data_IF_214488510963
#
_entry.id   IF_214488510963
#
_cell.length_a   1.000
_cell.length_b   1.000
_cell.length_c   1.000
_cell.angle_alpha   90.00
_cell.angle_beta   90.00
_cell.angle_gamma   90.00
#
_symmetry.space_group_name_H-M   'P 1'
#
loop_
_entity.id
_entity.type
_entity.pdbx_description
1 polymer ?
#
# COMPACT_ATOMS: atom_id res chain seq x y z
N UNK A 1 -6.37 -19.14 17.32
CA UNK A 1 -5.70 -20.72 16.97
C UNK A 1 -6.42 -20.51 15.54
N UNK A 2 -5.27 -19.66 14.78
CA UNK A 2 -5.72 -19.49 13.04
C UNK A 2 -4.82 -21.39 12.76
N UNK A 3 -5.59 -22.14 12.14
CA UNK A 3 -4.90 -22.74 11.47
C UNK A 3 -4.20 -22.55 10.05
N UNK A 4 -3.07 -22.79 10.10
CA UNK A 4 -2.53 -22.59 8.90
C UNK A 4 -2.54 -24.11 7.21
N UNK A 5 -3.61 -23.04 6.52
CA UNK A 5 -3.29 -23.52 5.04
C UNK A 5 -4.19 -22.37 3.82
N UNK A 6 -2.90 -22.30 2.99
CA UNK A 6 -3.00 -21.72 1.35
C UNK A 6 -3.77 -20.34 1.80
N UNK A 7 -3.09 -19.17 0.98
CA UNK A 7 -3.41 -18.31 0.01
C UNK A 7 -4.45 -17.26 0.67
N UNK A 8 -4.84 -17.25 1.64
CA UNK A 8 -5.91 -16.13 2.12
C UNK A 8 -5.48 -14.64 2.15
N UNK A 9 -5.59 -13.77 1.09
CA UNK A 9 -5.78 -12.50 1.01
C UNK A 9 -6.75 -12.30 2.21
N UNK A 10 -6.17 -11.46 3.15
CA UNK A 10 -6.70 -10.70 4.83
C UNK A 10 -7.49 -9.21 3.98
N UNK A 11 -8.57 -9.48 3.52
CA UNK A 11 -9.34 -8.20 3.40
C UNK A 11 -10.41 -8.08 4.60
N UNK A 12 -10.32 -6.47 5.76
CA UNK A 12 -10.88 -6.36 6.28
C UNK A 12 -12.69 -6.31 5.87
N UNK A 13 -13.64 -6.55 6.57
CA UNK A 13 -14.95 -6.76 5.97
C UNK A 13 -15.28 -5.31 5.63
N UNK A 14 -14.49 -3.93 6.52
CA UNK A 14 -14.89 -2.66 6.48
C UNK A 14 -14.18 -2.40 5.24
N UNK A 15 -13.43 -2.83 3.90
CA UNK A 15 -13.19 -3.11 3.01
C UNK A 15 -14.32 -2.62 2.15
N UNK A 16 -15.17 -3.44 1.99
CA UNK A 16 -16.44 -3.45 1.30
C UNK A 16 -17.47 -2.71 1.51
N UNK A 17 -17.48 -1.63 2.79
CA UNK A 17 -18.58 -1.06 3.20
C UNK A 17 -17.66 0.34 3.74
N UNK A 18 -16.83 0.87 3.71
CA UNK A 18 -16.20 1.85 4.38
C UNK A 18 -15.30 2.66 3.37
N UNK A 19 -15.02 4.23 3.45
CA UNK A 19 -13.98 4.62 2.69
C UNK A 19 -13.85 4.28 1.30
N UNK A 20 -15.24 4.01 0.66
CA UNK A 20 -15.40 4.28 -0.96
C UNK A 20 -15.46 6.01 -1.10
N UNK A 21 -14.67 5.72 -1.96
CA UNK A 21 -13.88 7.37 -2.51
C UNK A 21 -15.11 7.34 -4.15
N UNK A 22 -15.78 8.72 -3.94
CA UNK A 22 -16.47 9.31 -5.26
C UNK A 22 -15.54 10.38 -6.05
N UNK A 23 -14.73 10.07 -6.74
CA UNK A 23 -14.09 10.97 -7.79
C UNK A 23 -14.40 11.91 -7.63
N UNK A 24 -15.93 12.37 -8.57
CA UNK A 24 -16.65 12.92 -8.50
C UNK A 24 -16.98 14.38 -8.18
N UNK A 25 -16.73 13.69 -6.60
CA UNK A 25 -17.10 14.78 -5.53
C UNK A 25 -16.26 14.99 -4.28
N UNK A 26 -14.90 14.34 -4.73
CA UNK A 26 -14.16 14.36 -3.75
C UNK A 26 -14.44 13.88 -2.37
N UNK A 27 -14.83 13.08 -2.48
CA UNK A 27 -15.88 12.33 -0.87
C UNK A 27 -15.63 11.56 -0.78
N UNK A 28 -15.57 10.48 0.57
CA UNK A 28 -15.47 8.66 1.04
C UNK A 28 -17.26 8.86 1.88
N UNK A 29 -17.89 7.65 1.43
CA UNK A 29 -19.37 7.56 1.88
C UNK A 29 -18.93 6.09 2.50
N UNK A 30 -19.51 5.75 3.14
CA UNK A 30 -20.01 4.07 3.75
C UNK A 30 -21.15 3.80 3.05
N UNK A 31 -21.46 2.30 2.62
CA UNK A 31 -22.50 1.44 2.01
C UNK A 31 -22.76 0.54 2.94
N UNK A 32 -23.66 -0.19 3.28
CA UNK A 32 -24.04 -1.58 3.94
C UNK A 32 -25.19 -2.10 2.73
N UNK A 33 -26.50 -0.95 2.62
CA UNK A 33 -27.51 -1.25 2.21
C UNK A 33 -28.01 -0.07 1.43
N UNK A 34 -29.37 -0.08 0.63
CA UNK A 34 -29.33 0.97 -0.23
C UNK A 34 -30.51 1.78 0.78
N UNK A 35 -31.14 1.18 1.73
CA UNK A 35 -32.25 1.81 2.68
C UNK A 35 -31.80 2.74 3.78
N UNK A 36 -30.49 2.17 4.12
CA UNK A 36 -29.58 2.71 5.15
C UNK A 36 -28.75 3.93 4.74
N UNK A 37 -28.26 3.62 3.56
CA UNK A 37 -27.48 4.56 2.34
C UNK A 37 -28.64 5.62 2.11
N UNK A 38 -29.51 5.46 1.46
CA UNK A 38 -30.22 6.69 1.15
C UNK A 38 -30.88 7.53 2.55
N UNK A 39 -31.60 6.78 3.95
CA UNK A 39 -31.26 7.61 4.78
C UNK A 39 -30.29 8.58 5.60
N UNK A 40 -29.07 8.13 5.28
CA UNK A 40 -28.02 8.71 5.43
C UNK A 40 -27.56 10.57 5.19
N UNK A 41 -27.81 9.72 3.83
CA UNK A 41 -26.94 11.12 3.11
C UNK A 41 -28.17 11.74 2.53
N UNK A 42 -29.66 11.81 2.52
CA UNK A 42 -30.67 12.44 2.30
C UNK A 42 -30.84 13.56 3.15
N UNK A 43 -30.22 13.76 4.36
CA UNK A 43 -30.37 14.53 5.14
C UNK A 43 -28.93 15.89 4.99
N UNK A 44 -28.28 15.50 3.69
CA UNK A 44 -26.81 15.88 3.73
C UNK A 44 -26.87 16.22 2.22
N UNK A 45 -27.60 15.66 1.04
CA UNK A 45 -27.35 15.95 0.21
C UNK A 45 -28.88 16.15 -0.69
N UNK A 46 -29.22 16.79 -1.92
CA UNK A 46 -29.99 17.23 -2.13
C UNK A 46 -30.93 15.95 -2.77
N UNK A 47 -31.91 15.15 -2.96
CA UNK A 47 -32.71 13.67 -3.86
C UNK A 47 -31.65 13.23 -4.51
N UNK A 48 -32.00 14.10 -5.43
CA UNK A 48 -31.59 14.04 -7.11
C UNK A 48 -29.98 13.60 -7.16
N UNK A 49 -29.14 14.15 -5.79
CA UNK A 49 -27.74 13.54 -5.68
C UNK A 49 -27.54 12.04 -5.15
N UNK A 50 -28.35 11.82 -4.62
CA UNK A 50 -28.35 10.76 -4.01
C UNK A 50 -28.45 9.69 -4.86
N UNK A 51 -29.64 9.79 -6.17
CA UNK A 51 -30.09 9.11 -7.53
C UNK A 51 -28.65 9.11 -8.16
N UNK A 52 -27.87 10.03 -8.73
CA UNK A 52 -26.90 9.97 -8.97
C UNK A 52 -25.56 9.09 -8.43
N UNK A 53 -25.67 9.46 -7.07
CA UNK A 53 -24.51 8.97 -6.67
C UNK A 53 -24.49 7.59 -6.10
N UNK A 54 -25.82 6.77 -5.97
CA UNK A 54 -25.83 5.38 -5.41
C UNK A 54 -25.00 4.50 -6.58
N UNK A 55 -25.70 4.55 -8.34
CA UNK A 55 -24.90 3.64 -8.77
C UNK A 55 -23.63 3.64 -8.97
N UNK A 56 -22.30 4.88 -8.39
CA UNK A 56 -21.21 5.03 -8.69
C UNK A 56 -20.51 4.17 -7.37
N UNK A 57 -21.24 4.29 -6.38
CA UNK A 57 -20.99 3.50 -4.94
C UNK A 57 -21.24 1.79 -5.08
N UNK A 58 -22.38 1.59 -5.77
CA UNK A 58 -22.36 0.20 -6.30
C UNK A 58 -21.68 -0.56 -6.85
N UNK A 59 -21.10 0.51 -8.04
CA UNK A 59 -20.36 -0.34 -8.99
C UNK A 59 -18.88 -0.15 -8.36
N UNK A 60 -18.44 0.65 -7.50
CA UNK A 60 -17.54 0.58 -7.04
C UNK A 60 -17.31 -0.69 -5.81
N UNK A 61 -18.66 -1.09 -4.98
CA UNK A 61 -18.76 -2.19 -3.82
C UNK A 61 -18.90 -3.13 -4.37
N UNK A 62 -19.04 -3.65 -5.95
CA UNK A 62 -19.24 -4.67 -6.66
C UNK A 62 -17.54 -5.17 -7.22
N UNK A 63 -16.59 -3.64 -7.48
CA UNK A 63 -15.50 -3.75 -7.88
C UNK A 63 -15.09 -4.14 -7.03
N UNK A 64 -14.93 -3.69 -5.77
CA UNK A 64 -14.09 -4.02 -4.40
C UNK A 64 -14.27 -5.56 -4.38
N UNK A 65 -15.75 -6.48 -4.18
CA UNK A 65 -15.98 -7.27 -4.10
C UNK A 65 -14.90 -8.73 -5.57
N UNK A 66 -14.66 -8.32 -6.58
CA UNK A 66 -14.25 -9.13 -7.73
C UNK A 66 -12.69 -9.07 -7.61
N UNK A 67 -12.22 -7.96 -6.55
CA UNK A 67 -10.58 -8.02 -6.69
C UNK A 67 -10.04 -8.87 -6.20
N UNK A 68 -10.21 -9.89 -5.13
CA UNK A 68 -9.63 -10.90 -4.81
C UNK A 68 -9.59 -12.36 -5.66
N UNK A 69 -11.06 -12.36 -6.55
CA UNK A 69 -10.99 -13.39 -7.46
C UNK A 69 -10.01 -12.83 -8.89
N UNK A 70 -10.04 -11.85 -9.18
CA UNK A 70 -9.46 -11.03 -10.34
C UNK A 70 -7.86 -11.18 -9.91
N UNK A 71 -7.27 -10.90 -8.56
CA UNK A 71 -6.21 -11.36 -8.14
C UNK A 71 -5.72 -12.72 -8.42
N UNK A 72 -6.37 -13.81 -7.88
CA UNK A 72 -6.32 -14.97 -7.81
C UNK A 72 -5.98 -15.79 -9.35
N UNK A 73 -7.03 -15.15 -10.00
CA UNK A 73 -7.02 -15.61 -11.63
C UNK A 73 -5.97 -14.90 -12.12
N UNK A 74 -5.54 -13.92 -12.22
CA UNK A 74 -4.19 -13.63 -13.00
C UNK A 74 -3.14 -14.27 -12.14
N UNK A 75 -2.92 -14.43 -11.06
CA UNK A 75 -1.83 -14.73 -10.22
C UNK A 75 -1.73 -16.55 -10.73
N UNK A 76 -2.82 -16.87 -10.84
CA UNK A 76 -2.61 -18.34 -11.67
C UNK A 76 -2.24 -18.52 -12.97
N UNK A 77 -2.68 -17.42 -14.35
CA UNK A 77 -2.55 -17.69 -15.38
C UNK A 77 -0.82 -16.70 -15.77
N UNK A 78 -0.30 -15.58 -14.71
CA UNK A 78 0.91 -15.44 -14.35
C UNK A 78 1.77 -16.23 -14.21
N UNK A 79 1.86 -17.59 -13.03
CA UNK A 79 2.44 -18.57 -12.95
C UNK A 79 2.39 -19.47 -13.66
N UNK A 80 1.25 -19.92 -14.59
CA UNK A 80 1.29 -20.70 -16.09
C UNK A 80 2.36 -20.44 -16.88
N UNK A 81 2.44 -19.18 -17.83
CA UNK A 81 2.74 -18.72 -18.64
C UNK A 81 4.04 -17.63 -18.86
N UNK A 82 4.15 -17.26 -17.59
CA UNK A 82 4.90 -16.07 -17.40
C UNK A 82 6.93 -17.05 -17.02
N UNK A 83 7.89 -16.68 -17.64
CA UNK A 83 9.14 -16.84 -17.46
C UNK A 83 10.27 -15.73 -16.66
N UNK A 84 10.34 -16.46 -16.06
CA UNK A 84 11.29 -15.18 -14.74
C UNK A 84 12.58 -14.93 -15.95
N UNK A 85 12.96 -13.93 -16.04
CA UNK A 85 14.10 -13.34 -16.75
C UNK A 85 15.57 -13.68 -15.02
N UNK A 86 15.25 -13.35 -13.77
CA UNK A 86 15.90 -13.90 -12.76
C UNK A 86 15.01 -14.66 -11.91
N UNK A 87 15.17 -15.90 -12.08
CA UNK A 87 14.78 -16.76 -11.34
C UNK A 87 14.85 -16.97 -9.95
N UNK A 88 15.74 -16.38 -9.71
CA UNK A 88 16.71 -16.45 -8.50
C UNK A 88 16.51 -15.23 -7.56
N UNK A 89 15.93 -14.27 -8.19
CA UNK A 89 15.40 -13.22 -6.86
C UNK A 89 13.64 -13.65 -6.50
N UNK A 90 13.09 -14.86 -7.03
CA UNK A 90 12.18 -15.43 -5.96
C UNK A 90 12.14 -15.91 -4.88
N UNK A 91 13.19 -16.00 -4.30
CA UNK A 91 13.60 -16.26 -3.07
C UNK A 91 14.56 -15.55 -2.40
N UNK A 92 13.96 -14.95 -1.19
CA UNK A 92 15.08 -14.30 -0.50
C UNK A 92 16.47 -14.67 -0.11
N UNK A 93 17.34 -13.98 -0.51
CA UNK A 93 18.76 -14.37 -0.01
C UNK A 93 19.12 -13.30 0.96
N UNK A 94 20.39 -13.67 1.62
CA UNK A 94 20.96 -12.30 2.33
C UNK A 94 21.66 -11.81 1.49
N UNK A 95 22.40 -12.29 0.39
CA UNK A 95 23.07 -11.09 -0.53
C UNK A 95 22.65 -10.26 -0.92
N UNK A 96 21.05 -10.36 -0.96
CA UNK A 96 20.51 -9.62 -1.76
C UNK A 96 20.06 -8.05 -0.45
N UNK A 97 20.24 -8.10 0.57
CA UNK A 97 20.44 -7.34 2.01
C UNK A 97 21.58 -6.03 1.65
N UNK A 98 21.19 -5.13 2.27
CA UNK A 98 22.43 -3.92 2.57
C UNK A 98 23.31 -4.69 3.79
N UNK A 99 24.54 -4.04 3.89
CA UNK A 99 25.50 -4.45 5.00
C UNK A 99 24.54 -3.62 6.05
N UNK A 100 24.22 -2.25 6.02
CA UNK A 100 23.88 -1.66 7.40
C UNK A 100 22.48 -2.02 7.65
N UNK A 101 21.97 -2.59 6.67
CA UNK A 101 20.33 -3.17 7.00
C UNK A 101 20.45 -4.73 8.01
N UNK A 102 21.75 -5.21 7.50
CA UNK A 102 21.84 -6.82 8.48
C UNK A 102 22.30 -6.14 10.05
N UNK A 103 22.84 -4.98 9.71
CA UNK A 103 23.62 -4.90 10.85
C UNK A 103 22.89 -4.60 12.20
N UNK A 104 21.59 -3.57 11.64
CA UNK A 104 20.57 -2.77 11.96
C UNK A 104 19.68 -3.89 12.71
N UNK A 105 19.47 -5.36 11.90
CA UNK A 105 18.51 -6.59 12.37
C UNK A 105 19.30 -7.24 13.41
N UNK A 106 20.32 -7.60 13.23
CA UNK A 106 21.19 -8.34 14.56
C UNK A 106 21.36 -7.56 15.68
N UNK A 107 21.46 -6.00 15.63
CA UNK A 107 21.23 -5.33 17.21
C UNK A 107 19.77 -5.81 17.19
N UNK A 108 18.90 -5.57 16.72
CA UNK A 108 18.12 -5.49 17.02
C UNK A 108 17.42 -7.21 17.77
N UNK A 109 18.00 -8.27 17.78
CA UNK A 109 17.74 -9.44 17.75
C UNK A 109 18.40 -9.26 18.85
N UNK A 110 19.66 -8.55 19.11
CA UNK A 110 20.46 -9.30 20.31
C UNK A 110 19.43 -9.07 21.43
N UNK A 111 20.42 -9.49 22.99
CA UNK A 111 19.62 -9.05 24.54
C UNK A 111 20.18 -7.61 24.64
N UNK A 112 20.35 -6.77 24.09
CA UNK A 112 20.85 -5.04 23.99
C UNK A 112 20.39 -4.42 23.42
N UNK A 113 18.89 -4.71 22.37
CA UNK A 113 18.36 -3.92 21.79
C UNK A 113 18.01 -3.25 22.39
N UNK A 114 17.99 -2.04 21.98
CA UNK A 114 17.41 -0.49 22.08
C UNK A 114 16.95 0.22 21.59
N UNK A 115 15.99 1.22 21.78
CA UNK A 115 15.55 2.59 20.68
C UNK A 115 17.18 3.50 20.13
N UNK A 116 17.65 3.72 21.53
CA UNK A 116 18.61 4.70 21.07
C UNK A 116 19.72 4.10 20.67
N UNK A 117 20.29 2.68 20.89
CA UNK A 117 21.19 2.04 19.91
C UNK A 117 20.53 1.53 18.63
N UNK A 118 19.68 1.76 18.26
CA UNK A 118 19.02 1.01 17.03
C UNK A 118 19.28 2.91 15.81
N UNK A 119 18.58 3.70 16.72
CA UNK A 119 18.51 4.83 16.15
C UNK A 119 20.32 5.75 16.11
N UNK A 120 21.21 4.84 16.43
CA UNK A 120 21.89 5.54 15.78
C UNK A 120 23.03 4.78 14.67
N UNK A 121 22.18 3.80 14.28
CA UNK A 121 22.55 2.57 13.22
C UNK A 121 21.82 3.39 11.65
N UNK A 122 20.16 4.15 11.94
CA UNK A 122 19.85 4.86 11.30
C UNK A 122 19.55 6.62 11.09
N UNK A 123 19.38 6.72 10.17
CA UNK A 123 18.71 8.22 9.29
C UNK A 123 17.67 8.52 9.67
N UNK A 124 17.27 9.27 10.67
CA UNK A 124 15.70 10.07 11.18
C UNK A 124 15.50 11.40 10.86
N UNK A 125 14.27 11.20 10.24
CA UNK A 125 13.61 12.71 10.13
C UNK A 125 13.27 13.38 11.19
N UNK A 126 13.86 14.49 11.80
CA UNK A 126 13.31 15.03 13.19
C UNK A 126 12.05 15.13 13.39
N UNK A 127 11.55 14.73 14.78
CA UNK A 127 10.73 15.10 15.38
C UNK A 127 9.19 14.17 14.25
N UNK A 128 9.73 13.48 13.42
CA UNK A 128 8.83 12.52 13.16
C UNK A 128 9.06 10.85 13.08
N UNK A 129 8.58 10.06 13.63
CA UNK A 129 9.02 8.20 13.50
C UNK A 129 9.05 7.63 12.44
N UNK A 130 10.14 8.85 10.93
CA UNK A 130 10.34 7.99 9.82
C UNK A 130 11.94 7.73 9.79
N UNK A 131 12.24 6.94 9.67
CA UNK A 131 13.91 6.19 9.70
C UNK A 131 13.98 6.11 7.96
N UNK A 132 15.43 5.79 7.58
CA UNK A 132 16.36 5.62 6.78
C UNK A 132 17.08 4.77 6.97
N UNK A 133 17.49 4.06 5.91
CA UNK A 133 18.55 2.81 5.98
C UNK A 133 18.24 2.20 4.58
N UNK A 134 20.04 1.94 3.72
CA UNK A 134 20.01 1.24 2.54
C UNK A 134 19.18 -0.59 3.10
N UNK A 135 18.13 -0.61 2.10
CA UNK A 135 17.82 -2.17 2.60
C UNK A 135 18.46 -2.78 1.57
N UNK A 136 18.55 -2.47 0.46
CA UNK A 136 18.71 -3.67 -0.27
C UNK A 136 20.19 -3.44 -1.13
N UNK A 137 21.05 -4.50 -1.64
CA UNK A 137 22.74 -3.95 -2.51
C UNK A 137 21.86 -3.18 -3.85
N UNK A 138 22.70 -2.98 -4.42
CA UNK A 138 22.48 -1.94 -5.64
C UNK A 138 22.87 -3.20 -6.78
N UNK A 139 22.68 -4.01 -6.92
CA UNK A 139 23.18 -5.30 -7.78
C UNK A 139 21.65 -5.56 -7.69
N UNK A 140 20.89 -6.17 -6.72
CA UNK A 140 19.98 -6.36 -6.60
C UNK A 140 18.90 -5.65 -7.04
N UNK A 141 18.71 -4.34 -6.89
CA UNK A 141 17.33 -3.66 -6.95
C UNK A 141 17.82 -3.29 -8.88
N UNK A 142 19.02 -3.53 -9.67
CA UNK A 142 19.38 -3.82 -10.83
C UNK A 142 18.44 -4.71 -11.59
N UNK A 143 18.75 -6.23 -10.62
CA UNK A 143 18.45 -7.53 -11.15
C UNK A 143 16.52 -7.38 -11.23
N UNK A 144 16.20 -6.70 -9.96
CA UNK A 144 14.58 -6.90 -9.69
C UNK A 144 14.12 -5.55 -10.54
N UNK A 145 14.28 -4.34 -11.09
CA UNK A 145 14.17 -3.70 -12.03
C UNK A 145 13.77 -4.20 -13.58
N UNK A 146 15.15 -4.90 -13.49
CA UNK A 146 14.93 -5.89 -15.14
C UNK A 146 13.89 -7.06 -15.22
N UNK A 147 13.62 -7.45 -14.28
CA UNK A 147 12.94 -8.40 -14.06
C UNK A 147 11.16 -7.84 -14.24
N UNK A 148 11.12 -7.13 -13.28
CA UNK A 148 9.86 -6.45 -13.62
C UNK A 148 9.44 -5.53 -14.85
N UNK A 149 10.32 -4.97 -15.55
CA UNK A 149 10.70 -4.68 -17.44
C UNK A 149 10.04 -5.73 -17.82
N UNK A 150 10.60 -6.75 -17.80
CA UNK A 150 10.58 -8.36 -18.60
C UNK A 150 9.35 -8.57 -18.38
N UNK A 151 8.27 -8.43 -17.55
CA UNK A 151 7.17 -8.72 -16.93
C UNK A 151 6.30 -7.75 -17.58
N UNK A 152 6.60 -6.72 -17.23
CA UNK A 152 5.73 -5.24 -18.02
C UNK A 152 5.98 -5.30 -19.18
N UNK A 153 6.55 -5.84 -20.12
CA UNK A 153 6.64 -5.95 -21.89
C UNK A 153 6.12 -7.35 -21.94
N UNK A 154 5.60 -8.05 -21.34
CA UNK A 154 4.67 -9.84 -21.43
C UNK A 154 3.31 -8.86 -22.07
N UNK A 155 2.45 -9.77 -22.76
CA UNK A 155 1.17 -9.84 -22.99
C UNK A 155 0.11 -10.25 -21.49
N UNK A 156 0.57 -10.66 -20.64
CA UNK A 156 -0.24 -10.81 -19.47
C UNK A 156 -1.09 -9.90 -18.72
N UNK A 157 -1.62 -10.21 -18.05
CA UNK A 157 -3.17 -9.21 -17.37
C UNK A 157 -2.22 -9.07 -16.49
N UNK A 158 -2.43 -7.64 -16.02
CA UNK A 158 -1.61 -6.98 -14.66
C UNK A 158 -2.57 -6.32 -13.87
N UNK A 159 -2.63 -6.46 -12.62
CA UNK A 159 -3.71 -5.45 -12.24
C UNK A 159 -3.00 -4.32 -11.26
N UNK A 160 -3.89 -3.43 -11.06
CA UNK A 160 -3.37 -1.54 -10.49
C UNK A 160 -2.69 -2.26 -9.12
N UNK A 161 -1.24 -1.64 -8.99
CA UNK A 161 -1.08 -1.54 -7.49
C UNK A 161 -2.18 -1.28 -6.40
N UNK A 162 -2.42 0.56 -6.82
CA UNK A 162 -3.53 0.68 -6.04
C UNK A 162 -4.41 1.96 -6.79
N UNK A 163 -5.64 2.32 -6.40
CA UNK A 163 -6.77 3.35 -6.78
C UNK A 163 -6.11 4.37 -7.54
N UNK A 164 -4.89 4.98 -7.11
CA UNK A 164 -3.88 6.37 -7.84
C UNK A 164 -2.70 5.82 -8.84
N UNK A 165 -3.01 4.66 -8.90
CA UNK A 165 -1.89 4.00 -9.70
C UNK A 165 -2.31 3.19 -10.66
N UNK A 166 -2.11 3.56 -12.08
CA UNK A 166 -2.58 3.24 -13.36
C UNK A 166 -1.11 2.05 -13.71
N UNK A 167 0.40 2.17 -12.85
CA UNK A 167 1.09 1.29 -13.66
C UNK A 167 2.18 1.02 -12.58
N UNK A 168 2.60 -0.01 -12.70
CA UNK A 168 3.10 -1.10 -12.16
C UNK A 168 2.73 -2.23 -11.80
N UNK A 169 3.51 -3.17 -10.65
CA UNK A 169 3.30 -4.23 -10.68
C UNK A 169 3.03 -5.12 -9.19
N UNK A 170 1.83 -5.75 -9.09
CA UNK A 170 1.68 -6.39 -8.12
C UNK A 170 2.79 -8.00 -7.82
N UNK A 171 3.03 -7.35 -6.45
CA UNK A 171 4.77 -8.56 -6.59
C UNK A 171 3.94 -9.85 -5.39
N UNK A 172 2.38 -10.03 -5.19
CA UNK A 172 2.12 -11.03 -5.01
C UNK A 172 1.82 -11.75 -6.12
N UNK A 173 0.86 -11.14 -7.20
CA UNK A 173 0.41 -11.54 -8.25
C UNK A 173 1.48 -12.27 -9.30
N UNK A 174 2.74 -11.43 -9.24
CA UNK A 174 3.91 -11.80 -9.68
C UNK A 174 5.01 -13.43 -9.15
N UNK A 175 4.36 -13.35 -7.63
CA UNK A 175 5.10 -14.38 -7.47
C UNK A 175 6.23 -14.22 -5.76
N UNK A 176 6.30 -12.89 -5.52
CA UNK A 176 7.72 -12.33 -4.81
C UNK A 176 6.90 -12.62 -3.56
N UNK A 177 5.35 -13.17 -2.81
CA UNK A 177 4.68 -13.17 -1.22
C UNK A 177 5.60 -14.00 -0.97
N UNK A 178 5.40 -15.07 -0.97
CA UNK A 178 6.03 -16.72 -0.30
C UNK A 178 6.82 -16.67 0.00
N UNK A 179 7.90 -16.46 -0.70
CA UNK A 179 9.53 -16.49 -0.64
C UNK A 179 10.23 -15.56 -1.02
N UNK A 180 10.30 -14.78 -1.33
CA UNK A 180 10.55 -13.12 -0.75
C UNK A 180 10.03 -12.56 0.06
N UNK A 181 8.76 -11.67 -0.05
CA UNK A 181 8.32 -10.29 0.93
C UNK A 181 8.07 -11.07 2.29
N UNK A 182 7.36 -11.83 2.52
CA UNK A 182 7.02 -12.98 3.57
C UNK A 182 8.13 -12.97 4.45
N UNK A 183 8.94 -13.39 3.94
CA UNK A 183 10.62 -14.16 4.86
C UNK A 183 11.17 -12.78 4.99
N UNK A 184 11.07 -11.66 4.37
CA UNK A 184 11.61 -9.89 4.54
C UNK A 184 10.92 -9.51 5.35
N UNK A 185 9.38 -9.49 5.88
CA UNK A 185 8.86 -8.91 6.52
C UNK A 185 9.20 -9.62 8.14
N UNK A 186 8.78 -11.34 8.02
CA UNK A 186 8.93 -12.07 9.46
C UNK A 186 10.40 -11.37 9.67
N UNK A 187 11.39 -12.25 9.00
CA UNK A 187 12.87 -12.21 9.65
C UNK A 187 13.84 -11.45 9.87
N UNK A 188 13.50 -9.96 9.18
CA UNK A 188 14.17 -8.94 8.85
C UNK A 188 13.14 -7.70 9.17
N UNK A 189 12.31 -7.25 8.60
CA UNK A 189 11.84 -6.03 9.21
C UNK A 189 11.22 -5.86 10.33
N UNK A 190 10.14 -7.69 11.22
CA UNK A 190 9.96 -7.33 12.30
C UNK A 190 10.11 -7.25 13.15
N UNK A 191 12.54 -7.36 13.64
CA UNK A 191 12.75 -7.09 14.61
C UNK A 191 13.23 -5.53 14.91
N UNK A 192 13.13 -5.18 13.32
CA UNK A 192 13.71 -3.39 13.29
C UNK A 192 12.03 -2.28 13.67
N UNK A 193 11.00 -3.39 13.38
CA UNK A 193 9.51 -2.20 13.87
C UNK A 193 9.40 -2.71 15.11
N UNK A 194 9.58 -4.04 15.79
CA UNK A 194 8.80 -4.26 16.85
C UNK A 194 10.07 -3.08 17.95
N UNK A 195 10.87 -2.64 17.57
CA UNK A 195 11.77 -1.91 18.63
C UNK A 195 11.47 -0.17 18.18
N UNK A 196 11.30 0.26 16.90
CA UNK A 196 10.81 1.16 16.43
C UNK A 196 9.44 1.93 16.68
N UNK A 197 8.31 0.82 16.44
CA UNK A 197 7.15 1.18 16.79
C UNK A 197 6.15 -0.11 17.95
N UNK A 198 7.05 0.49 18.80
CA UNK A 198 6.05 -0.72 19.82
C UNK A 198 4.67 -0.56 20.18
N UNK A 199 4.26 0.72 19.96
CA UNK A 199 2.74 1.03 20.51
C UNK A 199 1.71 0.96 19.03
N UNK A 200 2.68 0.63 17.79
CA UNK A 200 1.42 0.17 16.90
C UNK A 200 1.67 -0.87 16.38
N UNK A 201 2.36 -1.91 17.55
CA UNK A 201 1.94 -3.41 17.08
C UNK A 201 3.10 -3.98 15.91
N UNK A 202 4.02 -3.14 15.82
CA UNK A 202 5.49 -3.58 15.34
C UNK A 202 5.91 -5.05 15.15
N UNK A 203 5.79 -5.93 16.84
CA UNK A 203 6.20 -7.57 16.88
C UNK A 203 4.67 -8.12 16.20
N UNK A 204 3.55 -7.46 15.69
CA UNK A 204 2.70 -8.19 15.55
C UNK A 204 2.18 -7.74 14.17
N UNK A 205 3.21 -7.64 13.42
CA UNK A 205 2.75 -7.48 11.88
C UNK A 205 2.52 -8.95 11.32
N UNK A 206 1.41 -9.11 10.55
CA UNK A 206 0.77 -10.76 9.90
C UNK A 206 0.46 -10.87 8.65
N UNK A 207 0.24 -9.27 7.92
CA UNK A 207 0.12 -9.68 6.78
C UNK A 207 0.99 -8.30 6.05
N UNK A 208 0.64 -8.18 4.65
CA UNK A 208 1.55 -7.62 3.70
C UNK A 208 0.58 -7.34 2.68
N UNK A 209 0.98 -6.09 1.90
CA UNK A 209 0.51 -5.73 0.68
C UNK A 209 1.75 -5.09 -0.24
N UNK A 210 2.22 -5.82 -1.14
CA UNK A 210 3.57 -4.78 -1.77
C UNK A 210 3.38 -5.31 -3.74
N UNK A 211 4.06 -3.48 -3.74
CA UNK A 211 3.64 -3.40 -5.15
C UNK A 211 4.66 -2.75 -5.56
N UNK A 212 5.28 -2.26 -6.85
CA UNK A 212 6.14 -1.40 -7.41
C UNK A 212 5.29 -0.96 -8.05
N UNK A 213 5.44 1.11 -7.97
CA UNK A 213 4.55 1.88 -8.83
C UNK A 213 5.63 2.12 -9.86
N UNK A 214 5.59 2.35 -10.80
CA UNK A 214 5.76 3.02 -12.35
C UNK A 214 5.86 4.70 -12.42
N UNK A 215 7.02 4.93 -12.22
CA UNK A 215 6.42 6.88 -12.44
C UNK A 215 7.60 6.93 -14.02
N UNK A 216 6.81 7.68 -14.92
CA UNK A 216 7.36 8.39 -15.81
C UNK A 216 6.51 9.46 -16.05
N UNK A 217 7.15 9.97 -17.15
CA UNK A 217 6.68 11.13 -17.80
C UNK A 217 5.55 11.35 -18.51
N UNK A 218 5.24 10.12 -19.32
CA UNK A 218 3.98 9.74 -20.00
C UNK A 218 2.93 8.63 -19.03
N UNK A 219 2.70 8.45 -17.88
CA UNK A 219 2.36 7.96 -16.94
C UNK A 219 1.64 8.96 -16.00
N UNK A 220 1.62 8.10 -14.81
CA UNK A 220 1.45 9.08 -13.54
C UNK A 220 2.37 9.98 -13.16
N UNK A 221 1.82 11.25 -13.30
CA UNK A 221 2.61 12.23 -13.12
C UNK A 221 2.18 12.70 -10.90
N UNK A 222 1.30 12.52 -10.76
CA UNK A 222 0.93 13.18 -9.12
C UNK A 222 0.47 12.23 -8.64
N UNK A 223 0.68 12.07 -7.26
CA UNK A 223 -0.12 10.86 -6.13
C UNK A 223 -0.37 12.14 -5.61
N UNK A 224 -1.87 12.22 -5.13
CA UNK A 224 -2.90 13.08 -4.51
C UNK A 224 -2.02 12.41 -2.70
N UNK A 225 -2.43 13.84 -1.90
CA UNK A 225 -2.12 13.15 -0.24
C UNK A 225 -3.20 12.24 0.22
N UNK A 226 -2.66 11.03 0.66
CA UNK A 226 -3.20 10.21 1.29
C UNK A 226 -2.60 9.60 2.53
N UNK A 227 -3.16 8.28 3.36
CA UNK A 227 -2.72 7.49 3.48
C UNK A 227 -2.58 6.06 3.38
N UNK A 228 -1.56 5.05 3.74
CA UNK A 228 -1.24 3.88 3.40
C UNK A 228 -2.35 3.31 4.58
N UNK A 229 -2.93 1.53 3.83
CA UNK A 229 -3.52 1.35 4.89
C UNK A 229 -2.91 -0.11 5.52
N UNK A 230 -2.12 0.74 6.27
CA UNK A 230 -1.17 -0.32 7.20
C UNK A 230 -0.55 0.39 8.13
N UNK A 231 0.08 -0.50 9.47
CA UNK A 231 0.61 0.24 10.44
C UNK A 231 1.73 0.87 10.07
N UNK A 232 2.87 0.13 9.36
CA UNK A 232 4.10 0.87 9.13
C UNK A 232 4.05 0.38 7.78
N UNK A 233 4.75 1.40 6.42
CA UNK A 233 4.44 1.14 5.30
C UNK A 233 6.64 1.57 5.17
N UNK A 234 6.91 0.45 4.32
CA UNK A 234 8.49 0.74 3.75
C UNK A 234 8.31 1.12 2.16
N UNK A 235 8.75 1.88 2.15
CA UNK A 235 8.99 2.70 1.15
C UNK A 235 10.86 2.34 0.19
N UNK A 236 11.06 1.51 -0.93
CA UNK A 236 12.24 1.78 -1.23
C UNK A 236 12.42 1.99 -2.56
N UNK A 237 13.47 2.86 -2.67
CA UNK A 237 13.99 3.39 -4.09
C UNK A 237 15.03 2.08 -4.87
N UNK A 238 14.76 2.12 -6.14
CA UNK A 238 15.23 0.89 -7.08
C UNK A 238 16.25 1.46 -7.86
N UNK A 239 16.44 2.66 -7.53
CA UNK A 239 17.36 3.15 -8.29
C UNK A 239 17.75 3.46 -9.77
N UNK A 240 15.85 4.12 -10.52
CA UNK A 240 16.34 4.38 -11.61
C UNK A 240 17.01 5.55 -11.22
N UNK A 241 18.11 6.26 -12.23
CA UNK A 241 17.75 7.85 -12.66
C UNK A 241 16.60 8.52 -12.83
N UNK A 242 16.61 9.87 -11.94
CA UNK A 242 15.60 10.17 -12.20
C UNK A 242 15.58 11.92 -11.51
N UNK A 243 15.09 13.13 -12.10
CA UNK A 243 15.15 14.39 -11.27
C UNK A 243 13.63 14.47 -10.74
N UNK A 244 13.59 14.57 -9.16
CA UNK A 244 12.88 14.79 -8.99
C UNK A 244 11.95 13.97 -7.89
N UNK A 245 10.97 13.36 -7.38
CA UNK A 245 10.26 12.83 -6.99
C UNK A 245 10.21 12.11 -5.37
N UNK A 246 10.27 13.87 -4.89
CA UNK A 246 10.40 13.95 -3.59
C UNK A 246 9.06 13.13 -3.08
N UNK A 247 9.28 12.37 -1.52
CA UNK A 247 7.94 12.10 -0.67
C UNK A 247 8.31 13.59 0.33
N UNK A 248 6.63 13.58 0.13
CA UNK A 248 6.34 14.53 1.76
C UNK A 248 5.44 14.22 2.75
N UNK A 249 5.97 14.53 3.92
CA UNK A 249 5.20 13.89 5.15
C UNK A 249 4.38 15.50 5.15
N UNK A 250 3.00 15.08 5.45
CA UNK A 250 1.71 15.98 5.90
C UNK A 250 1.25 15.40 6.63
N UNK A 251 0.94 16.64 8.10
CA UNK A 251 -0.23 15.59 9.33
C UNK A 251 -1.30 15.46 8.25
N UNK A 252 -2.10 14.18 9.18
CA UNK A 252 -3.57 14.13 8.18
C UNK A 252 -3.92 15.06 9.02
N UNK A 253 -4.70 16.02 7.35
CA UNK A 253 -5.92 17.03 7.88
C UNK A 253 -7.14 16.27 8.36
N UNK A 254 -7.22 16.44 9.54
CA UNK A 254 -8.39 15.93 10.47
C UNK A 254 -9.83 17.35 9.25
N UNK A 255 -11.00 16.82 8.60
CA UNK A 255 -11.84 17.50 8.01
C UNK A 255 -12.52 17.53 9.71
N UNK A 256 -12.84 18.67 10.32
CA UNK A 256 -13.11 19.12 11.23
C UNK A 256 -14.47 19.09 10.53
N UNK A 257 -15.23 18.46 10.94
CA UNK A 257 -16.71 18.26 10.47
C UNK A 257 -17.12 19.47 11.58
N UNK A 258 -17.70 20.90 11.03
CA UNK A 258 -17.73 21.94 11.68
C UNK A 258 -19.32 21.15 11.59
N UNK A 259 -19.67 20.67 12.98
CA UNK A 259 -20.68 20.47 13.38
C UNK A 259 -21.83 21.71 14.00
N UNK A 260 -21.59 22.82 13.71
CA UNK A 260 -22.21 24.01 14.15
C UNK A 260 -21.91 25.22 13.31
N UNK A 261 -22.36 24.87 11.55
CA UNK A 261 -22.85 26.19 11.12
C UNK A 261 -24.13 26.12 10.67
N UNK A 262 -25.09 26.31 11.51
CA UNK A 262 -26.53 26.79 11.15
C UNK A 262 -26.30 27.65 9.90
N UNK A 263 -27.43 27.17 8.76
CA UNK A 263 -28.36 27.95 8.36
C UNK A 263 -28.11 29.62 8.43
N UNK A 264 -27.29 30.12 7.58
CA UNK A 264 -26.84 31.43 7.15
C UNK A 264 -26.83 31.70 5.82
N UNK A 265 -28.07 31.97 4.84
CA UNK A 265 -28.21 32.62 4.01
C UNK A 265 -27.22 33.43 3.35
N UNK A 266 -26.21 32.91 2.57
CA UNK A 266 -25.92 33.53 1.30
C UNK A 266 -26.39 33.12 -0.10
N UNK A 267 -27.37 33.48 -0.82
CA UNK A 267 -27.26 33.31 -2.27
C UNK A 267 -26.90 34.54 -2.85
N UNK A 268 -25.17 34.55 -3.66
CA UNK A 268 -25.43 35.15 -4.73
C UNK A 268 -25.09 34.87 -6.36
N UNK A 269 -26.09 34.92 -6.99
CA UNK A 269 -25.31 34.98 -8.71
C UNK A 269 -24.69 36.44 -8.83
N UNK A 270 -24.14 36.53 -9.29
CA UNK A 270 -23.73 36.91 -11.05
C UNK A 270 -22.48 36.43 -11.65
#
# INVERSE_FOLDING_TARGET
MAHGSSGLSYSCACFYTDNIFIEQYQMHVSFTDEEKFTKKYHKITLCYFIELLFPQVKKEVERRMKLAEESMQRKSEISLRYKPLHPELYVLQESFLSADFLEAVHFCQSPHASLDGLLNLLDSIPDKRIYRLPVFVPQFCKDFVEELEHFERSSLAKGRPNTMNNYGVLLNELGFDDSLITPLREKYLRPLVSVLYPDWGGSCLDSHKAFVVQYSLDKDLDLSCHYDNSEVTLNVSLGKEFTDGNLYFSEMREVKLLLNYLCSSFFFFF
#
